data_IF_534033020994
#
_entry.id   IF_534033020994
#
_cell.length_a   1.000
_cell.length_b   1.000
_cell.length_c   1.000
_cell.angle_alpha   90.00
_cell.angle_beta   90.00
_cell.angle_gamma   90.00
#
_symmetry.space_group_name_H-M   'P 1'
#
loop_
_entity.id
_entity.type
_entity.pdbx_description
1 polymer ?
#
# COMPACT_ATOMS: atom_id res chain seq x y z
N UNK A 1 19.40 6.19 -13.45
CA UNK A 1 19.02 4.92 -12.72
C UNK A 1 19.00 3.72 -14.35
N UNK A 2 19.95 2.88 -13.94
CA UNK A 2 20.24 1.50 -15.46
C UNK A 2 18.85 1.12 -15.48
N UNK A 3 17.83 1.12 -14.59
CA UNK A 3 16.45 1.22 -14.84
C UNK A 3 15.21 2.08 -15.18
N UNK A 4 14.54 0.98 -15.55
CA UNK A 4 13.04 3.11 -15.11
C UNK A 4 12.71 2.91 -14.19
N UNK A 5 13.06 2.96 -13.03
CA UNK A 5 13.37 2.83 -11.57
C UNK A 5 12.51 4.31 -11.33
N UNK A 6 12.95 5.33 -11.85
CA UNK A 6 12.41 6.47 -11.52
C UNK A 6 11.10 6.99 -12.36
N UNK A 7 10.84 6.07 -13.02
CA UNK A 7 9.17 5.87 -13.98
C UNK A 7 8.21 5.20 -12.93
N UNK A 8 8.81 4.25 -12.60
CA UNK A 8 8.29 3.26 -11.46
C UNK A 8 7.90 3.82 -10.39
N UNK A 9 8.83 4.85 -9.65
CA UNK A 9 8.35 5.13 -8.61
C UNK A 9 7.24 6.63 -8.90
N UNK A 10 7.51 7.16 -9.52
CA UNK A 10 6.18 8.64 -10.06
C UNK A 10 5.17 7.53 -9.96
N UNK A 11 5.02 6.68 -10.85
CA UNK A 11 3.84 5.84 -11.18
C UNK A 11 3.07 5.42 -10.05
N UNK A 12 4.32 4.58 -8.93
CA UNK A 12 3.64 4.08 -7.81
C UNK A 12 3.69 5.45 -6.94
N UNK A 13 4.06 6.29 -6.59
CA UNK A 13 3.88 7.89 -6.20
C UNK A 13 2.53 7.79 -6.73
N UNK A 14 1.65 8.41 -7.89
CA UNK A 14 0.92 8.84 -8.44
C UNK A 14 -0.46 7.31 -7.70
N UNK A 15 -0.07 6.15 -7.90
CA UNK A 15 -1.02 5.53 -7.47
C UNK A 15 -0.99 5.17 -6.09
N UNK A 16 -0.13 5.89 -5.36
CA UNK A 16 -0.36 6.17 -3.52
C UNK A 16 -0.94 6.84 -3.53
N UNK A 17 -0.83 8.29 -4.15
CA UNK A 17 -2.26 9.23 -4.44
C UNK A 17 -3.81 9.41 -4.37
N UNK A 18 -4.02 8.42 -5.69
CA UNK A 18 -5.03 8.18 -5.84
C UNK A 18 -5.96 7.24 -5.03
N UNK A 19 -5.40 6.43 -4.12
CA UNK A 19 -5.96 5.69 -3.03
C UNK A 19 -6.82 6.73 -1.92
N UNK A 20 -5.66 7.52 -1.51
CA UNK A 20 -6.36 8.42 -0.77
C UNK A 20 -7.80 9.09 -0.91
N UNK A 21 -7.82 9.68 -2.36
CA UNK A 21 -9.48 9.73 -2.67
C UNK A 21 -10.24 9.09 -2.56
N UNK A 22 -9.98 7.45 -2.89
CA UNK A 22 -11.18 5.95 -2.55
C UNK A 22 -10.99 5.70 -0.68
N UNK A 23 -9.65 5.88 -0.08
CA UNK A 23 -9.54 5.08 0.93
C UNK A 23 -10.53 6.59 2.44
N UNK A 24 -10.18 7.57 1.75
CA UNK A 24 -10.85 8.47 2.67
C UNK A 24 -12.30 8.59 2.44
N UNK A 25 -13.17 8.59 3.27
CA UNK A 25 -14.50 9.70 3.31
C UNK A 25 -14.42 10.93 3.18
N UNK A 26 -15.11 11.43 2.78
CA UNK A 26 -15.13 12.68 1.99
C UNK A 26 -15.58 13.77 2.96
N UNK A 27 -15.97 13.15 4.79
CA UNK A 27 -16.30 14.14 5.46
C UNK A 27 -15.26 14.72 6.49
N UNK A 28 -15.41 15.84 7.46
CA UNK A 28 -14.94 16.57 7.90
C UNK A 28 -14.11 15.76 9.19
N UNK A 29 -14.12 14.82 9.28
CA UNK A 29 -12.98 13.96 10.04
C UNK A 29 -12.73 12.94 9.58
N UNK A 30 -12.32 12.66 8.26
CA UNK A 30 -12.40 11.24 7.52
C UNK A 30 -11.16 10.32 8.42
N UNK A 31 -12.03 9.24 8.46
CA UNK A 31 -11.85 7.64 8.92
C UNK A 31 -11.21 7.32 8.29
N UNK A 32 -9.98 6.59 8.36
CA UNK A 32 -8.98 5.52 7.89
C UNK A 32 -8.93 4.67 8.17
N UNK A 33 -9.35 3.33 7.32
CA UNK A 33 -9.12 1.97 8.61
C UNK A 33 -8.05 1.75 8.55
N UNK A 34 -6.72 2.29 8.28
CA UNK A 34 -5.78 2.17 8.79
C UNK A 34 -5.35 2.96 10.37
N UNK A 35 -6.14 3.79 10.24
CA UNK A 35 -5.95 4.79 12.09
C UNK A 35 -6.48 3.90 13.15
N UNK A 36 -7.63 2.92 12.85
CA UNK A 36 -8.05 2.17 13.37
C UNK A 36 -7.26 0.52 13.88
N UNK A 37 -6.41 0.61 12.61
CA UNK A 37 -5.77 -0.61 12.58
C UNK A 37 -4.65 -0.48 13.30
N UNK A 38 -4.46 0.59 13.28
CA UNK A 38 -3.15 1.48 14.24
C UNK A 38 -3.94 1.26 15.79
N UNK A 39 -4.78 1.79 15.82
CA UNK A 39 -5.49 2.21 17.37
C UNK A 39 -5.33 0.39 18.06
N UNK A 40 -5.66 -0.33 17.23
CA UNK A 40 -6.08 -1.65 17.63
C UNK A 40 -3.85 -2.25 17.71
N UNK A 41 -3.11 -1.95 16.94
CA UNK A 41 -2.05 -1.97 16.92
C UNK A 41 -1.92 -3.05 16.01
N UNK A 42 -2.64 -3.88 14.92
CA UNK A 42 -2.28 -4.53 14.31
C UNK A 42 -2.13 -4.21 13.02
N UNK A 43 -2.07 -2.82 12.48
CA UNK A 43 -1.71 -2.42 11.72
C UNK A 43 -0.55 -2.52 10.70
N UNK A 44 0.49 -3.10 11.59
CA UNK A 44 1.84 -3.60 10.87
C UNK A 44 1.34 -5.22 10.27
N UNK A 45 0.82 -6.29 11.12
CA UNK A 45 0.60 -7.46 10.19
C UNK A 45 -0.58 -7.60 9.09
N UNK A 46 -1.47 -6.35 9.21
CA UNK A 46 -2.58 -6.25 7.99
C UNK A 46 -1.58 -5.90 6.87
N UNK A 47 -0.68 -5.16 7.08
CA UNK A 47 0.33 -4.56 6.08
C UNK A 47 0.89 -5.47 5.47
N UNK A 48 1.85 -6.55 6.56
CA UNK A 48 2.58 -7.07 5.87
C UNK A 48 2.14 -8.63 5.04
N UNK A 49 0.46 -8.96 5.92
CA UNK A 49 -0.32 -9.98 4.83
C UNK A 49 -0.40 -9.74 3.74
N UNK A 50 -0.80 -8.62 3.81
CA UNK A 50 -1.73 -7.66 2.55
C UNK A 50 -0.34 -7.28 1.35
N UNK A 51 1.15 -6.86 1.29
CA UNK A 51 1.75 -7.18 0.48
C UNK A 51 1.89 -8.59 0.62
N UNK A 52 2.63 -9.65 0.97
CA UNK A 52 2.26 -11.04 0.94
C UNK A 52 1.47 -11.79 -0.26
N UNK A 53 0.03 -11.22 0.73
CA UNK A 53 -1.26 -11.66 -0.74
C UNK A 53 -1.11 -11.45 -2.27
N UNK A 54 -0.99 -9.97 -2.41
CA UNK A 54 -0.54 -9.30 -3.83
C UNK A 54 0.08 -9.94 -4.17
N UNK A 55 1.63 -10.04 -3.34
CA UNK A 55 2.47 -10.91 -4.14
C UNK A 55 2.49 -12.35 -4.75
N UNK A 56 1.39 -13.18 -3.74
CA UNK A 56 1.35 -14.25 -4.53
C UNK A 56 -0.14 -14.60 -5.11
N UNK A 57 -0.91 -13.11 -5.43
CA UNK A 57 -1.67 -13.23 -6.26
C UNK A 57 -1.41 -13.09 -8.04
N UNK A 58 -0.19 -11.89 -8.15
CA UNK A 58 0.21 -11.85 -9.05
C UNK A 58 0.72 -13.03 -9.98
N UNK A 59 0.37 -13.09 -11.04
CA UNK A 59 0.51 -14.32 -11.74
C UNK A 59 -0.86 -15.68 -11.83
N UNK A 60 -1.72 -14.86 -10.63
CA UNK A 60 -2.58 -16.02 -10.51
C UNK A 60 -4.07 -15.55 -10.66
N UNK A 61 -4.59 -14.83 -10.28
CA UNK A 61 -5.83 -13.59 -10.33
C UNK A 61 -5.52 -12.60 -11.80
N UNK A 62 -6.20 -12.88 -12.73
CA UNK A 62 -5.75 -11.90 -13.61
C UNK A 62 -4.74 -12.00 -14.50
N UNK A 63 -3.98 -13.41 -14.51
CA UNK A 63 -2.52 -13.33 -14.86
C UNK A 63 -1.40 -12.25 -14.21
N UNK A 64 -0.45 -11.77 -14.79
CA UNK A 64 0.25 -10.88 -14.61
C UNK A 64 -0.36 -9.50 -14.58
N UNK A 65 -1.08 -9.18 -13.82
CA UNK A 65 -1.73 -8.09 -13.54
C UNK A 65 -0.66 -6.72 -12.70
N UNK A 66 -0.71 -5.93 -13.51
CA UNK A 66 0.43 -5.27 -12.80
C UNK A 66 0.00 -3.95 -11.33
N UNK A 67 -1.13 -4.19 -11.29
CA UNK A 67 -2.23 -3.61 -10.42
C UNK A 67 -1.83 -4.21 -8.88
N UNK A 68 -1.37 -5.26 -9.06
CA UNK A 68 -0.93 -6.47 -7.42
C UNK A 68 0.30 -5.91 -7.34
N UNK A 69 1.37 -5.85 -8.10
CA UNK A 69 2.48 -5.09 -7.82
C UNK A 69 2.90 -4.07 -7.63
N UNK A 70 1.87 -2.97 -7.77
CA UNK A 70 1.46 -1.54 -7.38
C UNK A 70 0.90 -1.95 -5.77
N UNK A 71 0.04 -2.72 -5.42
CA UNK A 71 -0.49 -2.86 -4.57
C UNK A 71 0.14 -3.39 -3.39
N UNK A 72 1.58 -4.55 -3.79
CA UNK A 72 2.04 -5.26 -3.12
C UNK A 72 3.27 -3.90 -2.57
N UNK A 73 3.73 -3.41 -3.50
CA UNK A 73 4.61 -2.03 -3.25
C UNK A 73 4.17 -1.03 -2.40
N UNK A 74 3.65 -0.46 -2.60
CA UNK A 74 2.20 0.09 -1.64
C UNK A 74 1.99 -0.31 -0.33
N UNK A 75 1.62 -1.49 0.20
CA UNK A 75 2.18 -1.62 1.38
C UNK A 75 3.38 -2.14 2.22
N UNK A 76 3.76 -2.32 1.06
CA UNK A 76 5.76 -1.90 1.31
C UNK A 76 6.04 -0.60 2.11
N UNK A 77 5.87 -0.04 1.22
CA UNK A 77 5.42 1.69 1.92
C UNK A 77 4.93 2.10 3.62
N UNK A 78 3.95 1.27 3.77
CA UNK A 78 3.25 1.44 4.96
C UNK A 78 3.73 0.75 5.85
N UNK A 79 4.36 -0.36 5.59
CA UNK A 79 5.49 -1.01 6.48
C UNK A 79 6.63 -0.37 6.98
N UNK A 80 7.00 0.29 6.21
CA UNK A 80 8.18 1.35 6.37
C UNK A 80 8.06 2.50 7.03
N UNK A 81 6.78 2.74 7.05
CA UNK A 81 5.98 3.89 8.10
C UNK A 81 5.53 3.55 9.40
N UNK A 82 5.54 2.44 9.69
CA UNK A 82 5.06 1.56 10.69
C UNK A 82 6.47 1.00 11.55
N UNK A 83 7.47 0.73 10.70
CA UNK A 83 8.68 0.73 11.39
C UNK A 83 9.60 2.02 11.90
N UNK A 84 9.48 2.89 11.09
CA UNK A 84 9.44 4.33 11.57
C UNK A 84 8.91 4.93 12.75
N UNK A 85 8.03 4.28 13.42
CA UNK A 85 6.98 4.94 14.38
C UNK A 85 7.66 4.21 15.61
N UNK A 86 8.29 2.76 15.30
CA UNK A 86 8.93 1.79 16.40
C UNK A 86 10.03 2.50 17.22
N UNK A 87 10.77 3.42 16.63
CA UNK A 87 11.85 3.74 16.81
C UNK A 87 11.73 5.21 17.98
#
# INVERSE_FOLDING_TARGET
MKFNEDKILKELGDYIKSTYGEHYSTGKGGFQVLDLLKTLRIGKDFCHANAIKYLCRYGKKGGHNRADLLKAAHYVILLLNYDKEMK
#
